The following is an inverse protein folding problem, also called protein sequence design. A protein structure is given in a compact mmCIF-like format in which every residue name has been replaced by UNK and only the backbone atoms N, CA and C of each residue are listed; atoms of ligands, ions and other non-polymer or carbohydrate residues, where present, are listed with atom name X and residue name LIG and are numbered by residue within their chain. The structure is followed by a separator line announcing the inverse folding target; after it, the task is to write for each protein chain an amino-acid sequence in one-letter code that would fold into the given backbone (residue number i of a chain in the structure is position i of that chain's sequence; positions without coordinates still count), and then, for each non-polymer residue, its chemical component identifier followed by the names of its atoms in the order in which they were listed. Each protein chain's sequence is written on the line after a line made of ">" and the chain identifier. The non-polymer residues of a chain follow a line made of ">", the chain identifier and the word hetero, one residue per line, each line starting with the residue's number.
data_IF_414184442885
#
_entry.id   IF_414184442885
#
_cell.length_a   1.000
_cell.length_b   1.000
_cell.length_c   1.000
_cell.angle_alpha   90.00
_cell.angle_beta   90.00
_cell.angle_gamma   90.00
#
_symmetry.space_group_name_H-M   'P 1'
#
loop_
_entity.id
_entity.type
_entity.pdbx_description
1 polymer ?
#
# COMPACT_ATOMS: atom_id res chain seq x y z
N UNK A 1 2.21 -10.67 10.50
CA UNK A 1 0.53 -11.77 9.73
C UNK A 1 1.70 -12.32 8.57
N UNK A 2 1.54 -13.63 8.33
CA UNK A 2 1.97 -14.67 7.59
C UNK A 2 1.42 -14.19 6.29
N UNK A 3 1.90 -14.59 5.46
CA UNK A 3 1.38 -14.06 4.19
C UNK A 3 -0.13 -15.31 3.54
N UNK A 4 0.28 -16.62 4.07
CA UNK A 4 -0.85 -17.64 3.70
C UNK A 4 -1.79 -17.10 4.84
N UNK A 5 -1.82 -16.68 6.33
CA UNK A 5 -2.99 -16.43 6.85
C UNK A 5 -3.97 -15.26 6.12
N UNK A 6 -3.38 -14.43 5.55
CA UNK A 6 -3.74 -13.11 4.98
C UNK A 6 -4.75 -13.43 3.69
N UNK A 7 -3.91 -13.94 3.00
CA UNK A 7 -4.73 -15.10 2.01
C UNK A 7 -5.69 -15.55 2.47
N UNK A 8 -5.96 -16.67 3.15
CA UNK A 8 -7.12 -17.49 3.40
C UNK A 8 -8.00 -16.45 4.12
N UNK A 9 -7.81 -15.94 5.06
CA UNK A 9 -8.52 -15.02 5.99
C UNK A 9 -9.42 -14.01 5.00
N UNK A 10 -9.19 -13.47 3.95
CA UNK A 10 -9.29 -12.52 2.57
C UNK A 10 -10.28 -13.16 2.00
N UNK A 11 -10.25 -14.27 1.47
CA UNK A 11 -10.81 -15.34 0.56
C UNK A 11 -11.98 -15.98 1.54
N UNK A 12 -11.97 -16.20 2.64
CA UNK A 12 -12.93 -16.44 3.68
C UNK A 12 -13.58 -15.48 3.88
N UNK A 13 -13.55 -14.04 4.41
CA UNK A 13 -14.21 -13.50 4.28
C UNK A 13 -14.98 -12.77 2.89
N UNK A 14 -14.46 -12.89 1.93
CA UNK A 14 -14.64 -12.38 0.26
C UNK A 14 -16.05 -13.39 0.12
N UNK A 15 -15.83 -15.06 0.43
CA UNK A 15 -16.85 -16.20 -0.09
C UNK A 15 -17.90 -16.11 0.70
N UNK A 16 -18.01 -15.50 1.93
CA UNK A 16 -18.86 -15.26 3.30
C UNK A 16 -19.84 -14.03 2.74
N UNK A 17 -19.14 -13.26 2.40
CA UNK A 17 -20.10 -11.90 1.96
C UNK A 17 -20.09 -11.75 0.38
N UNK A 18 -20.01 -12.49 -0.44
CA UNK A 18 -20.04 -12.89 -1.97
C UNK A 18 -21.28 -12.32 -2.41
N UNK A 19 -22.86 -12.51 -2.13
CA UNK A 19 -23.89 -12.19 -2.51
C UNK A 19 -24.11 -11.03 -2.43
N UNK A 20 -23.14 -10.45 -1.40
CA UNK A 20 -23.58 -8.69 -1.19
C UNK A 20 -22.31 -7.60 -1.94
N UNK A 21 -21.42 -8.61 -3.45
CA UNK A 21 -20.95 -7.79 -3.81
C UNK A 21 -22.23 -7.41 -4.88
N UNK A 22 -22.53 -6.17 -5.11
CA UNK A 22 -23.21 -5.79 -6.49
C UNK A 22 -23.03 -5.34 -8.19
N UNK A 23 -21.39 -5.33 -7.59
CA UNK A 23 -20.81 -4.95 -9.05
C UNK A 23 -19.47 -6.20 -9.28
N UNK A 24 -20.07 -7.17 -10.38
CA UNK A 24 -19.11 -8.27 -10.44
C UNK A 24 -17.40 -7.55 -10.58
N UNK A 25 -17.36 -6.37 -11.51
CA UNK A 25 -16.55 -6.13 -11.70
C UNK A 25 -15.38 -5.29 -10.88
N UNK A 26 -15.75 -5.08 -9.73
CA UNK A 26 -14.60 -4.79 -8.46
C UNK A 26 -14.71 -6.00 -7.44
N UNK A 27 -14.59 -7.45 -8.05
CA UNK A 27 -14.34 -8.14 -6.81
C UNK A 27 -12.86 -7.80 -6.98
N UNK A 28 -11.76 -7.49 -7.38
CA UNK A 28 -10.49 -7.61 -7.17
C UNK A 28 -10.27 -6.54 -6.40
N UNK A 29 -11.33 -5.23 -6.41
CA UNK A 29 -10.84 -3.89 -5.20
C UNK A 29 -11.45 -4.32 -3.77
N UNK A 30 -12.35 -5.55 -3.65
CA UNK A 30 -13.33 -5.91 -2.82
C UNK A 30 -12.20 -6.90 -2.13
N UNK A 31 -11.66 -7.92 -2.72
CA UNK A 31 -10.32 -8.09 -2.18
C UNK A 31 -9.58 -7.40 -1.54
N UNK A 32 -8.70 -6.32 -1.99
CA UNK A 32 -8.03 -5.43 -1.50
C UNK A 32 -8.35 -4.86 -0.79
N UNK A 33 -9.67 -4.72 -0.82
CA UNK A 33 -10.34 -3.88 0.57
C UNK A 33 -10.47 -4.69 2.12
N UNK A 34 -10.81 -6.12 1.90
CA UNK A 34 -11.01 -6.55 3.08
C UNK A 34 -9.52 -7.19 3.22
N UNK A 35 -8.36 -7.51 1.98
CA UNK A 35 -6.65 -7.39 2.91
C UNK A 35 -6.50 -6.63 3.85
N UNK A 36 -6.81 -4.93 3.54
CA UNK A 36 -6.25 -3.66 3.74
C UNK A 36 -6.58 -3.73 5.08
N UNK A 37 -7.71 -4.37 5.50
CA UNK A 37 -8.55 -3.99 7.12
C UNK A 37 -8.25 -5.24 7.52
N UNK A 38 -7.99 -6.11 6.92
CA UNK A 38 -7.18 -7.17 7.97
C UNK A 38 -5.80 -6.77 8.35
N UNK A 39 -5.25 -6.07 7.56
CA UNK A 39 -3.63 -6.02 7.88
C UNK A 39 -3.80 -4.65 8.65
N UNK A 40 -4.74 -3.79 8.54
CA UNK A 40 -4.78 -2.64 9.21
C UNK A 40 -5.23 -2.82 10.59
N UNK A 41 -6.18 -4.01 11.10
CA UNK A 41 -6.24 -4.04 12.14
C UNK A 41 -5.38 -5.00 12.88
N UNK A 42 -4.75 -5.60 11.96
CA UNK A 42 -3.49 -6.64 12.58
C UNK A 42 -2.75 -6.09 13.44
N UNK A 43 -2.19 -4.40 12.08
CA UNK A 43 -1.19 -3.10 12.61
C UNK A 43 -1.41 -3.12 14.15
N UNK A 44 -3.04 -2.43 14.13
CA UNK A 44 -3.57 -1.60 15.32
C UNK A 44 -3.23 -2.36 16.26
N UNK A 45 -3.55 -3.85 16.69
CA UNK A 45 -3.49 -4.61 17.59
C UNK A 45 -2.08 -5.11 17.96
N UNK A 46 -1.11 -5.41 17.00
CA UNK A 46 0.16 -5.30 17.30
C UNK A 46 0.98 -4.28 18.10
N UNK A 47 0.45 -2.96 17.26
CA UNK A 47 0.69 -1.81 17.65
C UNK A 47 0.28 -1.72 19.44
N UNK A 48 -0.60 -2.05 20.09
CA UNK A 48 -1.31 -2.07 21.02
C UNK A 48 -0.74 -3.18 21.95
N UNK A 49 -0.35 -4.42 21.42
CA UNK A 49 0.30 -5.36 22.05
C UNK A 49 2.14 -4.97 22.27
N UNK A 50 2.37 -4.06 21.17
CA UNK A 50 3.99 -3.59 21.48
C UNK A 50 3.89 -2.28 22.23
N UNK A 51 2.84 -1.80 22.75
CA UNK A 51 3.08 -0.71 23.67
C UNK A 51 3.34 -1.27 24.95
N UNK A 52 2.92 -2.30 25.19
CA UNK A 52 3.11 -3.83 26.31
C UNK A 52 4.48 -4.07 26.32
N UNK A 53 5.32 -3.98 25.40
CA UNK A 53 6.67 -5.19 25.52
C UNK A 53 7.67 -4.61 24.83
N UNK A 54 8.88 -4.16 24.94
CA UNK A 54 9.58 -3.30 24.47
C UNK A 54 10.78 -4.74 24.62
N UNK A 55 10.82 -5.43 23.21
CA UNK A 55 12.86 -5.70 23.07
C UNK A 55 12.86 -6.08 21.98
N UNK A 56 14.52 -6.12 21.67
CA UNK A 56 14.76 -5.72 19.74
C UNK A 56 15.16 -7.47 19.39
N UNK A 57 15.58 -7.64 17.56
CA UNK A 57 16.60 -7.85 17.29
C UNK A 57 16.68 -7.83 15.71
N UNK A 58 17.72 -7.47 14.74
CA UNK A 58 18.07 -8.04 13.21
C UNK A 58 18.39 -9.14 13.02
N UNK A 59 18.62 -9.65 12.37
CA UNK A 59 19.81 -10.52 11.20
C UNK A 59 19.52 -9.88 9.73
N UNK A 60 20.85 -10.43 9.14
CA UNK A 60 20.63 -9.82 7.58
C UNK A 60 21.38 -10.96 6.53
N UNK A 61 21.16 -11.30 5.18
CA UNK A 61 21.60 -12.24 4.79
C UNK A 61 22.24 -11.66 3.13
N UNK A 62 23.38 -11.53 2.98
CA UNK A 62 23.83 -10.52 1.58
C UNK A 62 22.71 -10.28 0.22
N UNK A 63 22.84 -10.96 -0.18
CA UNK A 63 22.72 -10.76 -2.08
C UNK A 63 21.32 -10.82 -2.43
N UNK A 64 20.20 -11.53 -1.23
CA UNK A 64 18.91 -11.61 -1.94
C UNK A 64 18.38 -10.65 -0.59
N UNK A 65 19.31 -9.95 0.56
CA UNK A 65 18.74 -8.90 0.90
C UNK A 65 18.93 -7.63 0.69
N UNK A 66 19.94 -7.18 -0.44
CA UNK A 66 19.72 -6.02 -1.29
C UNK A 66 18.71 -5.87 -1.82
N UNK A 67 17.82 -6.65 -2.65
CA UNK A 67 16.18 -6.51 -3.45
C UNK A 67 15.59 -6.34 -2.61
N UNK A 68 15.19 -7.50 -1.18
CA UNK A 68 14.56 -7.59 0.22
C UNK A 68 14.86 -5.98 0.82
N UNK A 69 15.88 -5.29 1.24
CA UNK A 69 16.16 -4.48 1.55
C UNK A 69 15.91 -2.74 1.10
N UNK A 70 15.76 -3.12 -0.28
CA UNK A 70 15.50 -2.00 -1.50
C UNK A 70 14.09 -2.26 -1.13
N UNK A 71 13.35 -3.10 -1.53
CA UNK A 71 11.71 -3.59 -1.12
C UNK A 71 11.19 -3.26 0.61
N UNK A 72 11.89 -3.40 1.33
CA UNK A 72 11.35 -3.37 2.53
C UNK A 72 11.70 -1.31 2.92
N UNK A 73 12.33 -0.94 2.41
CA UNK A 73 12.73 0.29 2.15
C UNK A 73 11.62 1.02 1.38
N UNK A 74 11.59 0.47 0.07
CA UNK A 74 10.29 1.49 -0.50
C UNK A 74 9.02 0.84 0.13
N UNK A 75 8.75 -0.13 0.84
CA UNK A 75 7.42 -0.38 1.84
C UNK A 75 7.16 0.42 2.99
N UNK A 76 8.62 0.67 3.47
CA UNK A 76 8.86 1.71 4.47
C UNK A 76 8.38 3.47 4.16
N UNK A 77 8.32 3.73 3.13
CA UNK A 77 8.51 5.36 2.24
C UNK A 77 7.26 5.07 1.92
N UNK A 78 6.46 4.01 1.47
CA UNK A 78 5.12 4.19 1.26
C UNK A 78 4.31 4.26 2.29
N UNK A 79 4.61 3.29 3.53
CA UNK A 79 4.14 3.93 4.48
C UNK A 79 3.71 5.21 5.36
N UNK A 80 4.69 5.96 4.91
CA UNK A 80 4.57 7.53 5.54
C UNK A 80 4.06 8.38 4.68
N UNK A 81 3.34 7.52 3.91
CA UNK A 81 2.06 8.32 2.56
C UNK A 81 0.68 9.15 3.49
N UNK A 82 0.59 9.15 3.44
CA UNK A 82 -1.45 9.68 3.72
C UNK A 82 -1.54 8.61 2.93
N UNK A 83 -2.87 8.18 3.92
CA UNK A 83 -3.54 7.26 3.83
C UNK A 83 -3.94 6.77 2.19
N UNK A 84 -4.72 7.82 1.98
CA UNK A 84 -5.03 7.77 0.19
C UNK A 84 -4.37 8.22 -1.16
N UNK A 85 -3.10 8.48 -0.80
CA UNK A 85 -1.97 8.88 -1.74
C UNK A 85 -1.37 7.46 -1.75
N UNK A 86 -1.24 6.62 -0.82
CA UNK A 86 -0.42 5.44 -0.40
C UNK A 86 -1.32 4.50 -1.32
N UNK A 87 -2.66 4.52 -0.97
CA UNK A 87 -3.61 3.60 -1.71
C UNK A 87 -3.78 4.25 -3.27
N UNK A 88 -4.55 4.93 -3.85
CA UNK A 88 -3.60 5.47 -5.27
C UNK A 88 -2.85 5.00 -5.69
N UNK A 89 -1.69 5.34 -5.51
CA UNK A 89 -0.68 4.85 -5.64
C UNK A 89 -0.41 3.26 -6.20
N UNK A 90 -0.86 2.50 -5.01
CA UNK A 90 -0.50 0.84 -4.78
C UNK A 90 -1.85 0.44 -6.30
N UNK A 91 -2.91 1.05 -6.68
CA UNK A 91 -4.31 0.98 -7.42
C UNK A 91 -3.52 1.48 -8.46
N UNK A 92 -2.68 2.15 -8.68
CA UNK A 92 -2.51 2.77 -10.25
C UNK A 92 -1.53 1.96 -10.56
N UNK A 93 -0.52 1.95 -10.10
CA UNK A 93 1.19 1.39 -10.31
C UNK A 93 1.33 -0.11 -10.19
N UNK A 94 0.82 -0.33 -9.01
CA UNK A 94 1.19 -2.26 -8.67
C UNK A 94 0.01 -3.11 -9.22
N UNK A 95 -1.21 -2.82 -8.96
CA UNK A 95 -2.11 -3.28 -9.28
C UNK A 95 -2.94 -3.00 -11.17
N UNK A 96 -2.57 -1.66 -11.31
CA UNK A 96 -2.78 -1.20 -12.96
C UNK A 96 -4.03 -1.02 -13.03
N UNK A 97 -4.66 -0.20 -12.04
CA UNK A 97 -6.11 0.10 -12.48
C UNK A 97 -6.20 1.51 -12.96
N UNK A 98 -7.22 2.34 -13.94
CA UNK A 98 -7.05 3.54 -14.36
C UNK A 98 -7.54 4.37 -13.27
N UNK A 99 -7.16 5.84 -13.50
CA UNK A 99 -7.24 6.53 -13.25
C UNK A 99 -9.29 6.73 -12.91
N UNK A 100 -10.01 6.46 -13.67
CA UNK A 100 -11.09 6.56 -13.43
C UNK A 100 -12.16 5.74 -12.82
N UNK A 101 -11.55 4.17 -12.45
CA UNK A 101 -11.47 3.27 -11.54
C UNK A 101 -11.40 3.61 -10.37
N UNK A 102 -10.33 3.85 -10.02
CA UNK A 102 -9.91 4.82 -8.57
C UNK A 102 -10.53 5.44 -8.06
N UNK A 103 -10.90 6.58 -9.23
CA UNK A 103 -12.05 7.80 -8.73
C UNK A 103 -13.46 7.23 -8.28
N UNK A 104 -14.17 6.18 -8.88
CA UNK A 104 -15.23 5.57 -8.97
C UNK A 104 -15.20 4.78 -7.54
N UNK A 105 -13.93 4.05 -7.19
CA UNK A 105 -13.63 3.14 -5.78
C UNK A 105 -13.61 4.17 -4.76
N UNK A 106 -12.49 5.69 -4.62
CA UNK A 106 -12.44 6.41 -3.85
C UNK A 106 -13.91 7.35 -3.60
N UNK A 107 -14.21 7.43 -4.47
CA UNK A 107 -15.85 8.50 -4.20
C UNK A 107 -15.55 9.74 -4.77
N UNK A 108 -14.29 9.86 -5.72
CA UNK A 108 -13.61 10.74 -5.41
C UNK A 108 -12.96 11.29 -7.21
N UNK A 109 -13.55 12.61 -7.21
CA UNK A 109 -12.85 12.66 -9.45
C UNK A 109 -11.75 12.80 -10.05
N UNK A 110 -11.96 12.41 -10.51
CA UNK A 110 -10.48 11.88 -11.57
C UNK A 110 -9.45 12.97 -11.46
N UNK A 111 -9.63 14.17 -11.42
CA UNK A 111 -8.38 14.85 -10.83
C UNK A 111 -8.04 15.09 -9.65
N UNK A 112 -9.15 14.80 -8.73
CA UNK A 112 -8.84 14.17 -7.02
C UNK A 112 -7.48 13.28 -7.40
N UNK A 113 -7.84 12.38 -7.37
CA UNK A 113 -7.17 11.03 -7.85
C UNK A 113 -5.52 11.33 -8.58
N UNK A 114 -5.53 11.96 -9.70
CA UNK A 114 -4.69 12.63 -10.44
C UNK A 114 -3.74 13.65 -9.63
N UNK A 115 -4.54 14.18 -8.75
CA UNK A 115 -3.24 15.27 -8.04
C UNK A 115 -2.91 14.02 -6.59
N UNK A 116 -3.46 13.10 -5.92
CA UNK A 116 -3.21 12.55 -5.15
C UNK A 116 -2.55 11.58 -5.65
N UNK A 117 -2.20 11.21 -6.87
CA UNK A 117 -0.92 10.12 -7.77
C UNK A 117 0.41 11.41 -7.78
N UNK A 118 0.20 12.21 -8.19
CA UNK A 118 1.29 13.33 -8.30
C UNK A 118 1.81 13.76 -7.06
N UNK A 119 1.04 13.77 -5.73
CA UNK A 119 1.73 14.36 -4.67
C UNK A 119 2.43 13.27 -3.70
N UNK A 120 1.76 12.24 -4.13
CA UNK A 120 1.91 10.94 -3.56
C UNK A 120 3.68 10.29 -4.13
N UNK A 121 3.80 10.61 -5.47
CA UNK A 121 4.83 10.66 -6.29
C UNK A 121 5.83 11.35 -5.79
N UNK A 122 5.16 12.68 -5.95
CA UNK A 122 6.76 13.52 -5.03
C UNK A 122 7.09 13.16 -4.02
N UNK A 123 6.02 13.08 -2.96
CA UNK A 123 6.45 12.39 -1.36
C UNK A 123 7.34 11.57 -1.35
N UNK A 124 6.75 10.21 -2.07
CA UNK A 124 7.50 8.88 -2.14
C UNK A 124 9.08 8.95 -2.94
N UNK A 125 9.04 9.88 -3.72
CA UNK A 125 10.32 10.42 -4.11
C UNK A 125 11.55 10.75 -3.10
N UNK A 126 10.96 11.76 -2.69
CA UNK A 126 11.63 12.79 -1.37
C UNK A 126 12.00 11.56 -0.62
N UNK A 127 11.28 10.42 0.05
CA UNK A 127 11.35 9.67 0.86
C UNK A 127 12.50 8.60 0.55
N UNK A 128 12.44 8.07 -0.07
CA UNK A 128 13.06 7.18 -1.17
C UNK A 128 14.64 7.92 -1.41
N UNK A 129 14.92 9.31 -1.20
CA UNK A 129 15.80 9.60 -2.03
C UNK A 129 15.89 10.78 -1.43
N UNK A 130 16.86 11.02 0.14
CA UNK A 130 17.12 12.29 0.36
C UNK A 130 18.42 13.08 -0.06
N UNK A 131 18.98 12.40 -0.66
CA UNK A 131 20.12 13.09 -1.38
C UNK A 131 20.24 13.53 -3.43
N UNK A 132 18.89 13.65 -3.61
CA UNK A 132 18.47 13.78 -5.55
C UNK A 132 18.54 15.48 -5.40
N UNK A 133 18.70 16.44 -4.54
CA UNK A 133 18.61 17.81 -4.57
C UNK A 133 19.74 18.72 -4.91
N UNK A 134 20.74 18.05 -5.87
CA UNK A 134 21.73 18.48 -5.91
C UNK A 134 22.03 18.33 -7.58
N UNK A 135 21.35 17.57 -8.45
CA UNK A 135 21.71 17.52 -9.99
C UNK A 135 20.31 17.46 -10.76
N UNK A 136 20.10 19.05 -11.36
CA UNK A 136 19.18 19.23 -11.90
C UNK A 136 18.58 18.27 -13.09
N UNK A 137 17.38 18.18 -13.28
CA UNK A 137 16.87 17.03 -14.63
C UNK A 137 16.64 18.49 -15.58
N UNK A 138 17.32 19.04 -16.17
CA UNK A 138 16.58 19.89 -17.55
C UNK A 138 15.69 18.71 -18.08
N UNK A 139 14.75 19.18 -18.45
CA UNK A 139 13.68 18.50 -19.87
C UNK A 139 14.22 19.14 -21.00
N UNK A 140 14.93 19.14 -22.13
CA UNK A 140 14.85 19.18 -23.26
C UNK A 140 13.42 18.67 -24.02
#
# INVERSE_FOLDING_TARGET
>A
MPFKDLMQETLLIAYTKFDQLQEPDKFLYYLFGIASRIVSNHRRKVQYESLTEMDTVMTITQPAADRQAEKEQLYKALSMLPVEQREALILFEIVGFSVKEIAGFQQKTEDSIRQQLSRGRKKLLSLLSPNINSKGISYE
#
